data_IF_059019848109
#
_entry.id   IF_059019848109
#
_cell.length_a   1.000
_cell.length_b   1.000
_cell.length_c   1.000
_cell.angle_alpha   90.00
_cell.angle_beta   90.00
_cell.angle_gamma   90.00
#
_symmetry.space_group_name_H-M   'P 1'
#
loop_
_entity.id
_entity.type
_entity.pdbx_description
1 polymer ?
#
# COMPACT_ATOMS: atom_id res chain seq x y z
N UNK A 1 -76.54 -64.09 -44.58
CA UNK A 1 -77.35 -63.35 -45.27
C UNK A 1 -78.13 -62.57 -44.05
N UNK A 2 -77.43 -61.63 -43.12
CA UNK A 2 -78.10 -60.67 -42.80
C UNK A 2 -77.05 -59.52 -42.30
N UNK A 3 -77.48 -58.04 -42.97
CA UNK A 3 -76.54 -57.03 -42.82
C UNK A 3 -77.45 -56.38 -41.82
N UNK A 4 -76.04 -55.54 -41.30
CA UNK A 4 -76.04 -54.03 -40.88
C UNK A 4 -76.95 -53.47 -39.82
N UNK A 5 -76.49 -53.04 -38.51
CA UNK A 5 -76.98 -51.74 -37.56
C UNK A 5 -76.66 -52.66 -36.38
N UNK A 6 -76.44 -51.29 -35.19
CA UNK A 6 -75.79 -50.48 -35.33
C UNK A 6 -76.03 -49.71 -33.89
N UNK A 7 -74.41 -48.81 -33.04
CA UNK A 7 -74.79 -48.10 -31.95
C UNK A 7 -74.90 -48.61 -31.15
N UNK A 8 -73.81 -47.93 -29.90
CA UNK A 8 -74.63 -46.84 -28.43
C UNK A 8 -72.90 -46.30 -28.20
N UNK A 9 -72.63 -45.72 -27.37
CA UNK A 9 -72.30 -44.40 -26.53
C UNK A 9 -70.88 -44.95 -25.83
N UNK A 10 -70.32 -43.60 -25.69
CA UNK A 10 -68.81 -43.65 -24.69
C UNK A 10 -68.02 -42.60 -24.52
N UNK A 11 -68.54 -41.46 -23.95
CA UNK A 11 -67.85 -40.46 -23.53
C UNK A 11 -66.44 -40.57 -22.74
N UNK A 12 -65.29 -39.57 -23.26
CA UNK A 12 -64.03 -39.67 -22.64
C UNK A 12 -63.65 -38.57 -22.00
N UNK A 13 -63.59 -37.30 -21.48
CA UNK A 13 -63.17 -36.02 -20.83
C UNK A 13 -61.91 -35.93 -20.78
N UNK A 14 -60.60 -35.68 -21.71
CA UNK A 14 -59.68 -35.14 -21.35
C UNK A 14 -59.36 -33.07 -20.94
N UNK A 15 -59.27 -33.47 -19.63
CA UNK A 15 -58.87 -32.12 -18.41
C UNK A 15 -57.98 -31.28 -19.42
N UNK A 16 -57.70 -29.78 -18.93
CA UNK A 16 -57.03 -29.14 -19.43
C UNK A 16 -55.61 -29.06 -18.06
N UNK A 17 -54.69 -29.89 -18.78
CA UNK A 17 -53.55 -30.15 -17.90
C UNK A 17 -52.27 -29.05 -18.72
N UNK A 18 -53.00 -28.65 -19.61
CA UNK A 18 -51.53 -27.66 -20.45
C UNK A 18 -51.71 -26.57 -19.63
N UNK A 19 -52.67 -26.07 -19.69
CA UNK A 19 -53.32 -24.71 -19.07
C UNK A 19 -52.38 -24.41 -17.60
N UNK A 20 -52.84 -25.29 -16.72
CA UNK A 20 -52.40 -25.12 -15.70
C UNK A 20 -50.54 -25.21 -15.65
N UNK A 21 -49.91 -26.11 -16.30
CA UNK A 21 -48.81 -26.10 -16.10
C UNK A 21 -48.09 -25.00 -17.06
N UNK A 22 -48.65 -24.28 -17.88
CA UNK A 22 -48.08 -22.36 -18.34
C UNK A 22 -48.64 -21.96 -17.04
N UNK A 23 -49.56 -21.82 -16.33
CA UNK A 23 -49.55 -20.86 -15.71
C UNK A 23 -48.90 -21.38 -14.47
N UNK A 24 -48.54 -22.27 -13.89
CA UNK A 24 -47.57 -22.95 -13.03
C UNK A 24 -46.13 -22.20 -13.19
N UNK A 25 -45.38 -22.51 -15.03
CA UNK A 25 -44.56 -21.88 -14.67
C UNK A 25 -44.33 -20.85 -15.26
N UNK A 26 -45.58 -19.74 -15.28
CA UNK A 26 -45.42 -18.12 -15.26
C UNK A 26 -45.10 -17.80 -13.83
N UNK A 27 -46.35 -18.13 -13.06
CA UNK A 27 -46.04 -17.77 -11.87
C UNK A 27 -44.30 -18.36 -10.99
N UNK A 28 -43.84 -19.45 -11.17
CA UNK A 28 -42.62 -19.71 -10.81
C UNK A 28 -41.87 -19.07 -11.46
N UNK A 29 -41.85 -18.39 -13.18
CA UNK A 29 -41.52 -17.77 -13.41
C UNK A 29 -40.99 -16.17 -12.73
N UNK A 30 -42.59 -15.60 -12.13
CA UNK A 30 -42.30 -13.99 -11.81
C UNK A 30 -41.58 -14.00 -10.58
N UNK A 31 -42.14 -15.45 -9.74
CA UNK A 31 -41.54 -15.81 -8.27
C UNK A 31 -40.01 -15.93 -8.12
N UNK A 32 -39.22 -16.44 -9.23
CA UNK A 32 -37.63 -16.85 -9.25
C UNK A 32 -37.50 -14.91 -9.86
N UNK A 33 -38.25 -14.13 -10.41
CA UNK A 33 -38.03 -12.83 -10.55
C UNK A 33 -37.60 -11.42 -9.77
N UNK A 34 -38.98 -12.16 -8.76
CA UNK A 34 -39.57 -11.53 -7.88
C UNK A 34 -38.45 -11.58 -6.58
N UNK A 35 -38.39 -12.83 -6.49
CA UNK A 35 -36.91 -13.02 -5.51
C UNK A 35 -35.95 -12.36 -5.68
N UNK A 36 -35.28 -12.36 -7.14
CA UNK A 36 -34.25 -12.05 -7.67
C UNK A 36 -34.44 -10.61 -7.37
N UNK A 37 -35.12 -9.93 -7.88
CA UNK A 37 -35.95 -8.68 -7.48
C UNK A 37 -35.32 -7.96 -5.91
N UNK A 38 -35.63 -8.40 -4.81
CA UNK A 38 -35.53 -8.79 -3.75
C UNK A 38 -34.53 -8.91 -3.24
N UNK A 39 -33.32 -9.79 -3.84
CA UNK A 39 -32.23 -10.07 -3.82
C UNK A 39 -30.74 -8.86 -4.33
N UNK A 40 -31.63 -8.36 -5.52
CA UNK A 40 -30.70 -7.21 -6.36
C UNK A 40 -30.13 -6.05 -5.37
N UNK A 41 -29.49 -6.87 -4.34
CA UNK A 41 -28.28 -5.66 -4.77
C UNK A 41 -27.73 -4.43 -4.77
N UNK A 42 -29.58 -3.67 -4.73
CA UNK A 42 -29.13 -2.12 -5.10
C UNK A 42 -28.94 -1.33 -3.69
N UNK A 43 -29.46 -1.64 -2.66
CA UNK A 43 -29.43 -1.06 -1.22
C UNK A 43 -28.41 -1.21 -0.43
N UNK A 44 -27.86 -2.35 -0.88
CA UNK A 44 -26.82 -3.26 0.25
C UNK A 44 -25.49 -2.13 -0.67
N UNK A 45 -25.71 -2.02 -1.88
CA UNK A 45 -24.16 -1.03 -2.35
C UNK A 45 -24.02 0.21 -2.13
N UNK A 46 -25.38 0.40 -2.12
CA UNK A 46 -25.00 2.49 -1.57
C UNK A 46 -25.09 2.45 0.06
N UNK A 47 -25.51 1.72 0.76
CA UNK A 47 -25.26 1.63 1.97
C UNK A 47 -23.44 1.21 2.42
N UNK A 48 -22.96 0.23 1.67
CA UNK A 48 -21.66 0.07 1.66
C UNK A 48 -20.40 1.34 1.17
N UNK A 49 -21.11 2.01 0.42
CA UNK A 49 -20.18 3.01 -0.92
C UNK A 49 -20.36 4.07 0.61
N UNK A 50 -21.86 4.96 0.87
CA UNK A 50 -21.85 5.61 2.24
C UNK A 50 -21.28 5.42 3.36
N UNK A 51 -20.42 4.01 3.67
CA UNK A 51 -19.43 3.57 4.74
C UNK A 51 -18.62 3.80 4.60
N UNK A 52 -17.94 3.43 3.47
CA UNK A 52 -16.73 3.77 3.12
C UNK A 52 -16.24 4.99 3.09
N UNK A 53 -16.89 5.82 2.34
CA UNK A 53 -17.02 7.45 2.61
C UNK A 53 -16.93 7.92 3.92
N UNK A 54 -17.78 7.74 4.57
CA UNK A 54 -17.30 7.89 5.66
C UNK A 54 -16.27 7.53 6.70
N UNK A 55 -15.76 6.85 6.41
CA UNK A 55 -14.63 5.84 7.08
C UNK A 55 -13.51 6.68 6.43
N UNK A 56 -13.67 6.79 5.06
CA UNK A 56 -12.32 7.91 4.37
C UNK A 56 -12.50 9.08 5.36
N UNK A 57 -13.43 9.78 5.32
CA UNK A 57 -13.65 11.11 5.29
C UNK A 57 -12.77 11.49 7.14
N UNK A 58 -13.58 10.26 7.91
CA UNK A 58 -13.14 10.41 9.16
C UNK A 58 -11.86 10.28 9.22
N UNK A 59 -10.81 9.33 8.49
CA UNK A 59 -9.59 8.99 8.53
C UNK A 59 -8.94 10.30 8.35
N UNK A 60 -9.64 11.42 6.70
CA UNK A 60 -8.87 12.56 6.42
C UNK A 60 -9.36 13.22 7.96
N UNK A 61 -9.88 13.57 8.33
CA UNK A 61 -10.27 14.31 9.67
C UNK A 61 -9.27 14.18 10.64
N UNK A 62 -8.79 13.15 10.93
CA UNK A 62 -7.78 12.25 11.57
C UNK A 62 -5.97 13.23 11.39
N UNK A 63 -5.94 12.73 10.18
CA UNK A 63 -4.84 13.19 9.33
C UNK A 63 -4.65 14.80 9.64
N UNK A 64 -6.07 15.44 9.17
CA UNK A 64 -5.90 17.16 9.37
C UNK A 64 -5.64 17.32 11.05
N UNK A 65 -6.25 16.99 12.13
CA UNK A 65 -5.85 17.18 13.58
C UNK A 65 -4.08 16.59 13.38
N UNK A 66 -3.99 15.92 13.13
CA UNK A 66 -2.39 14.99 13.43
C UNK A 66 -1.44 16.38 12.62
N UNK A 67 -1.84 16.80 11.25
CA UNK A 67 -0.67 17.45 10.81
C UNK A 67 -1.00 19.16 11.54
N UNK A 68 -2.40 19.48 11.78
CA UNK A 68 -2.54 20.94 12.93
C UNK A 68 -1.57 20.75 14.19
N UNK A 69 -1.57 19.85 14.73
CA UNK A 69 -1.13 19.61 15.96
C UNK A 69 0.30 19.01 16.10
N UNK A 70 0.62 18.37 15.02
CA UNK A 70 2.39 17.78 14.77
C UNK A 70 3.01 18.26 14.00
N UNK A 71 2.38 18.88 12.79
CA UNK A 71 2.83 19.30 11.73
C UNK A 71 3.57 20.54 11.52
N UNK A 72 4.03 21.18 12.96
CA UNK A 72 5.07 22.13 12.69
C UNK A 72 4.21 23.34 12.19
N UNK A 73 3.30 23.65 12.15
CA UNK A 73 2.84 24.94 11.91
C UNK A 73 2.37 24.10 9.83
N UNK A 74 2.27 23.35 9.45
CA UNK A 74 1.81 23.05 8.53
C UNK A 74 0.28 23.13 8.60
N UNK A 75 -0.55 23.49 7.97
CA UNK A 75 -2.28 22.88 7.60
C UNK A 75 -2.51 21.65 6.83
N UNK A 76 -3.44 21.13 6.74
CA UNK A 76 -3.94 19.69 5.72
C UNK A 76 -5.59 20.49 5.46
N UNK A 77 -5.50 20.58 4.44
CA UNK A 77 -7.13 21.65 3.35
C UNK A 77 -7.43 20.21 3.13
N UNK A 78 -8.87 19.50 3.52
CA UNK A 78 -9.29 18.80 2.76
C UNK A 78 -9.86 19.18 1.21
N UNK A 79 -9.77 18.63 0.00
CA UNK A 79 -10.54 18.84 -0.76
C UNK A 79 -11.35 18.05 -1.44
N UNK A 80 -11.25 16.98 -1.52
CA UNK A 80 -12.53 16.06 -1.73
C UNK A 80 -12.05 14.90 -0.79
N UNK A 81 -12.78 13.27 -0.99
CA UNK A 81 -13.00 12.10 -0.40
C UNK A 81 -11.72 11.39 -0.18
N UNK A 82 -10.72 11.49 -1.03
CA UNK A 82 -9.01 10.99 -1.52
C UNK A 82 -8.48 12.03 -0.99
N UNK A 83 -8.60 13.42 -1.77
CA UNK A 83 -7.45 14.26 -1.86
C UNK A 83 -7.57 15.30 -0.53
N UNK A 84 -6.25 15.61 0.23
CA UNK A 84 -5.94 16.67 0.80
C UNK A 84 -4.95 17.78 -0.03
N UNK A 85 -4.31 18.84 0.89
CA UNK A 85 -3.65 19.88 0.27
C UNK A 85 -2.89 20.24 1.67
N UNK A 86 -1.58 19.56 1.88
CA UNK A 86 -0.66 20.05 3.24
C UNK A 86 -0.25 21.52 2.51
N UNK A 87 -0.31 22.69 3.25
CA UNK A 87 -0.06 24.21 2.90
C UNK A 87 1.03 24.58 4.39
N UNK A 88 1.97 24.99 3.95
CA UNK A 88 2.83 26.02 4.94
C UNK A 88 2.12 26.94 5.12
N UNK A 89 2.64 27.59 6.16
CA UNK A 89 2.38 28.78 7.43
C UNK A 89 2.19 29.78 6.24
N UNK A 90 1.31 30.83 6.21
CA UNK A 90 0.93 32.19 5.59
C UNK A 90 2.65 33.04 6.34
N UNK A 91 2.71 33.10 4.60
CA UNK A 91 4.24 34.25 4.80
C UNK A 91 5.23 33.41 4.61
N UNK A 92 5.23 32.15 4.63
CA UNK A 92 6.59 31.39 3.92
C UNK A 92 6.77 31.66 2.62
N UNK A 93 8.19 32.26 2.47
CA UNK A 93 8.75 31.99 1.02
C UNK A 93 9.35 30.27 1.03
N UNK A 94 9.70 30.69 -0.50
CA UNK A 94 10.16 29.44 -0.83
C UNK A 94 11.60 30.32 -0.97
N UNK A 95 12.74 29.52 -0.83
CA UNK A 95 14.11 29.78 -0.84
C UNK A 95 15.00 29.13 -1.83
N UNK A 96 14.12 27.62 -1.40
CA UNK A 96 14.66 26.51 -2.30
C UNK A 96 14.34 26.60 -3.92
N UNK A 97 15.35 26.82 -5.05
CA UNK A 97 15.52 27.05 -6.13
C UNK A 97 15.76 25.75 -6.86
N UNK A 98 14.90 25.06 -7.50
CA UNK A 98 14.89 23.84 -8.68
C UNK A 98 15.45 24.22 -9.96
N UNK A 99 17.24 24.55 -9.83
CA UNK A 99 17.70 24.21 -11.35
C UNK A 99 17.55 23.77 -12.57
N UNK A 100 16.94 22.31 -12.66
CA UNK A 100 16.76 21.48 -13.05
C UNK A 100 15.16 22.35 -14.23
N UNK A 101 14.43 22.48 -13.03
CA UNK A 101 13.12 23.23 -13.83
C UNK A 101 12.86 24.22 -13.59
N UNK A 102 13.78 24.99 -13.19
CA UNK A 102 13.83 26.57 -13.41
C UNK A 102 12.42 27.52 -12.12
N UNK A 103 12.11 26.20 -11.39
CA UNK A 103 10.76 26.84 -10.14
C UNK A 103 11.44 26.68 -9.02
N UNK A 104 10.96 27.62 -7.95
CA UNK A 104 11.16 27.65 -6.52
C UNK A 104 10.28 26.08 -5.99
N UNK A 105 10.32 25.70 -5.01
CA UNK A 105 9.67 24.21 -4.58
C UNK A 105 8.16 25.05 -4.20
N UNK A 106 7.17 24.71 -4.29
CA UNK A 106 6.05 24.67 -4.31
C UNK A 106 5.57 24.99 -2.66
N UNK A 107 5.21 25.89 -1.99
CA UNK A 107 4.41 25.90 -0.74
C UNK A 107 3.12 25.01 -0.34
N UNK A 108 2.23 24.15 -1.43
CA UNK A 108 1.25 23.73 -1.56
C UNK A 108 1.52 22.46 -2.13
N UNK A 109 1.28 21.28 -1.06
CA UNK A 109 1.28 19.65 -1.57
C UNK A 109 0.10 18.92 -1.77
N UNK A 110 -0.33 18.43 -3.02
CA UNK A 110 -1.55 17.67 -2.97
C UNK A 110 -1.06 16.27 -2.70
N UNK A 111 -1.61 15.82 -2.00
CA UNK A 111 -1.43 14.09 -1.54
C UNK A 111 -2.91 12.99 -1.77
N UNK A 112 -2.81 12.81 -2.45
CA UNK A 112 -3.85 11.64 -2.42
C UNK A 112 -4.01 9.78 -1.51
N UNK A 113 -5.09 10.39 -0.99
CA UNK A 113 -4.68 9.55 0.82
C UNK A 113 -5.96 8.08 0.03
N UNK A 114 -6.26 8.26 -0.90
CA UNK A 114 -6.51 6.58 -1.16
C UNK A 114 -5.34 6.03 -2.45
N UNK A 115 -5.08 6.81 -2.61
CA UNK A 115 -3.82 6.26 -3.90
C UNK A 115 -2.74 5.72 -2.64
N UNK A 116 -2.77 6.41 -1.80
CA UNK A 116 -1.69 6.40 -0.28
C UNK A 116 -1.91 4.93 0.10
N UNK A 117 -3.32 4.75 0.62
CA UNK A 117 -4.00 3.33 0.82
C UNK A 117 -3.89 1.91 -0.06
N UNK A 118 -4.13 2.15 -1.19
CA UNK A 118 -4.06 1.43 -1.93
C UNK A 118 -2.30 0.79 -2.25
N UNK A 119 -1.50 1.18 -2.28
CA UNK A 119 -0.22 1.54 -2.26
C UNK A 119 0.23 1.12 -0.68
N UNK A 120 -0.42 0.96 0.20
CA UNK A 120 -0.23 0.51 1.65
C UNK A 120 -0.72 -1.04 1.55
N UNK A 121 -1.81 -1.01 1.01
CA UNK A 121 -2.24 -2.59 1.05
C UNK A 121 -1.93 -3.35 0.29
N UNK A 122 -0.75 -2.88 -1.01
CA UNK A 122 -0.01 -3.79 -1.39
C UNK A 122 1.05 -4.12 -1.27
N UNK A 123 1.47 -3.23 0.12
CA UNK A 123 3.01 -3.67 0.47
C UNK A 123 3.03 -3.88 1.98
N UNK A 124 1.81 -3.94 2.49
CA UNK A 124 1.91 -4.03 4.01
C UNK A 124 2.18 -5.56 4.69
N UNK A 125 2.40 -5.98 3.57
CA UNK A 125 2.26 -7.80 4.02
C UNK A 125 3.59 -7.73 3.31
N UNK A 126 4.57 -7.25 2.61
CA UNK A 126 5.33 -7.54 1.98
C UNK A 126 6.58 -7.31 2.61
N UNK A 127 7.89 -8.25 3.20
CA UNK A 127 8.79 -7.76 4.05
C UNK A 127 9.82 -7.21 2.25
N UNK A 128 9.85 -5.87 2.42
CA UNK A 128 10.06 -5.48 1.50
C UNK A 128 12.07 -5.44 1.66
N UNK A 129 12.91 -6.31 2.60
CA UNK A 129 13.75 -7.01 2.45
C UNK A 129 13.90 -8.10 1.14
N UNK A 130 14.54 -7.76 0.66
CA UNK A 130 14.76 -9.08 -0.50
C UNK A 130 16.03 -9.97 0.45
N UNK A 131 15.22 -10.93 0.73
CA UNK A 131 16.04 -11.88 1.40
C UNK A 131 16.22 -13.96 0.32
N UNK A 132 16.75 -13.97 1.18
CA UNK A 132 17.30 -15.74 0.13
C UNK A 132 15.60 -16.13 -0.27
N UNK A 133 15.19 -16.49 0.53
CA UNK A 133 13.93 -16.79 -0.06
C UNK A 133 13.07 -16.49 -1.20
N UNK A 134 13.41 -15.14 -1.49
CA UNK A 134 12.82 -14.81 -2.70
C UNK A 134 13.34 -15.11 -3.38
N UNK A 135 14.99 -15.14 -3.81
CA UNK A 135 15.85 -15.69 -4.93
C UNK A 135 14.96 -17.20 -4.93
N UNK A 136 15.02 -18.18 -4.06
CA UNK A 136 14.59 -19.27 -3.91
C UNK A 136 13.01 -19.77 -4.97
N UNK A 137 12.22 -18.59 -4.48
CA UNK A 137 10.93 -18.49 -5.23
C UNK A 137 10.84 -18.22 -6.33
N UNK A 138 11.70 -17.47 -7.29
CA UNK A 138 11.39 -16.28 -8.19
C UNK A 138 12.41 -17.67 -9.28
N UNK A 139 11.73 -18.30 -10.31
CA UNK A 139 12.28 -18.22 -11.47
C UNK A 139 13.62 -17.79 -11.99
N UNK A 140 14.57 -19.08 -12.04
CA UNK A 140 16.03 -18.31 -13.01
C UNK A 140 16.31 -17.49 -11.58
N UNK A 141 15.98 -17.65 -10.75
CA UNK A 141 16.57 -16.20 -9.66
C UNK A 141 18.06 -16.23 -8.87
N UNK A 142 18.38 -17.55 -8.96
CA UNK A 142 19.74 -17.48 -8.92
C UNK A 142 20.81 -17.36 -9.64
N UNK A 143 20.45 -18.01 -11.09
CA UNK A 143 21.34 -17.95 -12.40
C UNK A 143 21.40 -16.48 -13.36
N UNK A 144 19.97 -15.69 -13.40
CA UNK A 144 20.06 -14.42 -13.67
C UNK A 144 20.11 -13.01 -11.94
N UNK A 145 19.39 -13.05 -11.34
CA UNK A 145 18.90 -12.35 -10.62
C UNK A 145 20.35 -12.18 -9.40
N UNK A 146 20.52 -13.02 -9.11
CA UNK A 146 21.90 -13.01 -8.12
C UNK A 146 23.33 -12.80 -8.60
N UNK A 147 23.51 -13.29 -9.53
CA UNK A 147 24.45 -13.07 -10.74
C UNK A 147 24.38 -11.65 -10.78
N UNK A 148 23.38 -10.88 -11.01
CA UNK A 148 23.46 -8.98 -11.19
C UNK A 148 23.51 -8.32 -9.81
N UNK A 149 23.48 -9.16 -9.06
CA UNK A 149 23.28 -8.49 -7.31
C UNK A 149 25.12 -8.64 -7.36
N UNK A 150 25.79 -9.79 -7.65
CA UNK A 150 27.07 -10.14 -7.10
C UNK A 150 28.54 -10.10 -8.10
N UNK A 151 27.53 -9.25 -8.93
CA UNK A 151 28.56 -8.63 -10.53
C UNK A 151 29.77 -8.30 -10.74
N UNK A 152 29.54 -7.40 -9.40
CA UNK A 152 30.66 -6.40 -8.96
C UNK A 152 31.65 -6.75 -8.32
N UNK A 153 31.72 -8.24 -7.43
CA UNK A 153 32.20 -9.19 -6.83
C UNK A 153 32.90 -9.92 -8.05
N UNK A 154 32.61 -10.25 -9.41
CA UNK A 154 33.42 -10.40 -10.18
C UNK A 154 32.89 -11.85 -11.18
N UNK A 155 31.82 -12.18 -10.69
CA UNK A 155 30.67 -13.06 -11.06
C UNK A 155 29.89 -13.11 -12.14
N UNK A 156 29.93 -13.83 -13.27
CA UNK A 156 29.12 -13.52 -14.49
C UNK A 156 27.73 -13.82 -14.18
N UNK A 157 27.67 -15.20 -13.82
CA UNK A 157 26.65 -16.21 -13.43
C UNK A 157 26.92 -17.38 -12.39
N UNK A 158 25.46 -17.40 -11.91
CA UNK A 158 25.79 -18.21 -10.29
C UNK A 158 25.96 -20.01 -10.63
N UNK A 159 26.85 -20.28 -11.77
CA UNK A 159 27.06 -21.66 -12.11
C UNK A 159 26.97 -22.79 -11.08
N UNK A 160 28.06 -21.65 -9.73
CA UNK A 160 28.42 -22.85 -8.83
C UNK A 160 27.58 -22.00 -7.52
N UNK A 161 26.05 -23.24 -7.12
CA UNK A 161 25.55 -22.18 -6.07
C UNK A 161 26.37 -22.11 -4.93
N UNK A 162 27.22 -22.88 -4.08
CA UNK A 162 27.77 -22.77 -2.99
C UNK A 162 28.51 -21.16 -3.41
N UNK A 163 29.23 -20.64 -4.00
CA UNK A 163 30.43 -19.96 -3.99
C UNK A 163 29.21 -18.68 -4.08
N UNK A 164 28.45 -18.78 -5.19
CA UNK A 164 27.17 -17.67 -5.15
C UNK A 164 26.56 -17.47 -3.63
N UNK A 165 26.39 -18.39 -2.70
CA UNK A 165 25.62 -18.64 -1.56
C UNK A 165 26.47 -17.61 -0.39
N UNK A 166 27.65 -18.14 -0.76
CA UNK A 166 28.88 -17.06 0.06
C UNK A 166 28.77 -15.11 -0.36
N UNK A 167 28.68 -15.11 -1.30
CA UNK A 167 28.86 -13.78 -1.92
C UNK A 167 27.60 -13.30 -1.57
N UNK A 168 26.23 -14.14 -1.41
CA UNK A 168 24.98 -13.74 -1.10
C UNK A 168 24.97 -13.13 0.04
N UNK A 169 25.52 -13.88 1.05
CA UNK A 169 25.47 -13.79 2.30
C UNK A 169 25.78 -12.86 2.82
N UNK A 170 26.88 -11.91 2.23
CA UNK A 170 27.24 -10.78 2.44
C UNK A 170 26.55 -9.31 2.45
N UNK A 171 25.36 -9.66 1.77
CA UNK A 171 24.35 -8.88 0.82
C UNK A 171 23.13 -9.02 1.59
N UNK A 172 22.39 -10.51 1.54
CA UNK A 172 20.67 -10.63 1.57
C UNK A 172 20.97 -11.17 2.78
N UNK A 173 20.16 -11.14 3.62
CA UNK A 173 19.98 -11.85 5.01
C UNK A 173 19.23 -13.45 4.10
N UNK A 174 19.17 -14.88 4.72
CA UNK A 174 18.46 -15.80 4.51
C UNK A 174 16.85 -15.80 4.58
N UNK A 175 16.59 -15.21 5.34
CA UNK A 175 15.61 -14.97 5.88
C UNK A 175 14.80 -13.87 6.55
N UNK A 176 14.01 -13.25 6.61
CA UNK A 176 13.44 -11.74 6.89
C UNK A 176 14.01 -11.49 8.18
N UNK A 177 14.91 -10.44 8.52
CA UNK A 177 15.29 -10.25 9.75
C UNK A 177 13.71 -9.83 10.72
N UNK A 178 12.95 -8.89 10.21
CA UNK A 178 12.08 -8.56 11.00
C UNK A 178 10.49 -9.01 11.10
N UNK A 179 9.79 -9.01 11.94
CA UNK A 179 8.59 -9.96 11.86
C UNK A 179 7.26 -8.53 11.84
N UNK A 180 6.17 -8.65 11.88
CA UNK A 180 5.21 -8.02 11.27
C UNK A 180 4.89 -6.76 12.93
N UNK A 181 5.10 -5.39 12.81
CA UNK A 181 4.96 -4.91 13.89
C UNK A 181 5.80 -4.96 15.24
N UNK A 182 7.43 -5.16 15.09
CA UNK A 182 8.19 -5.68 15.74
C UNK A 182 8.69 -3.81 16.49
N UNK A 183 8.00 -2.79 15.78
CA UNK A 183 8.42 -1.06 16.18
C UNK A 183 7.03 -0.79 16.35
N UNK A 184 6.91 -0.49 17.39
CA UNK A 184 5.83 0.25 18.36
C UNK A 184 4.91 1.45 17.61
N UNK A 185 6.03 2.41 18.33
CA UNK A 185 6.76 3.76 17.67
C UNK A 185 8.16 4.23 16.95
N UNK A 186 7.81 5.02 15.44
CA UNK A 186 9.18 5.09 14.57
C UNK A 186 9.47 6.55 14.61
N UNK A 187 10.26 6.81 14.40
CA UNK A 187 10.99 8.43 14.32
C UNK A 187 11.54 8.67 12.89
N UNK A 188 10.98 9.64 11.47
CA UNK A 188 11.33 9.40 10.66
C UNK A 188 12.05 10.64 10.30
N UNK A 189 13.36 10.97 10.32
CA UNK A 189 14.24 12.38 9.95
C UNK A 189 14.62 12.13 8.82
N UNK A 190 14.32 13.71 8.00
CA UNK A 190 14.50 14.09 7.23
C UNK A 190 15.81 14.93 7.31
N UNK A 191 15.72 15.61 6.01
CA UNK A 191 17.62 16.33 6.07
C UNK A 191 17.40 18.13 6.33
N UNK A 192 16.61 18.49 6.32
CA UNK A 192 15.77 19.88 6.36
C UNK A 192 16.83 20.46 7.45
N UNK A 193 17.55 21.55 6.91
CA UNK A 193 18.48 22.76 8.14
C UNK A 193 17.29 22.87 8.94
N UNK A 194 16.03 22.91 8.99
CA UNK A 194 15.29 23.54 9.95
C UNK A 194 15.16 22.60 11.19
N UNK A 195 15.52 21.25 11.04
CA UNK A 195 16.01 20.64 12.19
C UNK A 195 17.19 21.26 13.22
N UNK A 196 17.71 21.88 12.90
CA UNK A 196 18.91 22.64 13.82
C UNK A 196 18.35 24.21 14.85
N UNK A 197 17.03 24.18 14.73
CA UNK A 197 16.00 25.45 14.76
C UNK A 197 15.91 24.99 16.47
N UNK A 198 15.75 23.94 16.88
CA UNK A 198 14.90 22.90 17.84
C UNK A 198 15.61 22.06 18.24
N UNK A 199 15.59 21.17 19.53
CA UNK A 199 16.32 20.16 19.87
C UNK A 199 15.24 18.98 20.05
N UNK A 200 15.03 18.46 19.08
CA UNK A 200 14.62 17.13 18.97
C UNK A 200 15.01 16.34 19.74
N UNK A 201 16.90 15.53 19.34
CA UNK A 201 17.25 14.94 19.97
C UNK A 201 17.11 13.47 20.48
N UNK A 202 16.39 14.00 21.77
CA UNK A 202 15.94 13.13 23.01
C UNK A 202 15.25 12.85 22.18
N UNK A 203 13.88 13.45 22.08
CA UNK A 203 12.57 12.90 21.31
C UNK A 203 13.00 11.86 20.49
N UNK A 204 13.47 12.10 19.38
CA UNK A 204 14.14 11.07 18.52
C UNK A 204 14.36 9.95 18.57
N UNK A 205 15.56 10.05 19.63
CA UNK A 205 16.31 8.35 20.40
C UNK A 205 15.55 8.07 20.70
N UNK A 206 14.25 8.48 21.39
CA UNK A 206 13.03 7.76 22.75
C UNK A 206 12.17 6.73 21.83
N UNK A 207 12.18 6.96 19.84
CA UNK A 207 11.26 5.89 19.82
C UNK A 207 12.09 4.62 19.15
N UNK A 208 11.10 3.51 18.66
CA UNK A 208 11.76 2.05 19.03
C UNK A 208 12.90 1.83 17.73
N UNK A 209 12.42 2.73 16.67
CA UNK A 209 13.24 2.44 15.61
C UNK A 209 13.47 3.86 14.91
N UNK A 210 14.34 3.82 14.30
CA UNK A 210 14.82 5.89 13.49
C UNK A 210 15.17 5.50 12.08
N UNK A 211 14.29 6.11 11.38
CA UNK A 211 14.66 5.87 10.05
C UNK A 211 14.98 7.35 9.08
N UNK A 212 16.37 7.62 9.05
CA UNK A 212 16.99 8.13 8.29
C UNK A 212 17.00 8.25 6.66
N UNK A 213 17.16 9.49 6.16
CA UNK A 213 17.34 9.02 4.69
C UNK A 213 18.87 9.80 4.19
N UNK A 214 19.54 9.51 2.76
CA UNK A 214 20.28 9.68 2.53
C UNK A 214 21.80 9.99 3.37
N UNK A 215 22.79 11.21 3.22
CA UNK A 215 23.97 11.81 3.97
C UNK A 215 23.85 11.80 4.85
N UNK A 216 23.13 12.38 5.95
CA UNK A 216 22.64 13.37 6.75
C UNK A 216 23.98 12.89 7.84
N UNK A 217 24.77 14.11 8.51
CA UNK A 217 25.40 13.70 9.54
C UNK A 217 24.81 12.95 10.73
N UNK A 218 24.97 11.67 11.42
CA UNK A 218 24.57 11.55 12.70
C UNK A 218 25.52 11.55 14.02
N UNK A 219 26.25 12.85 14.59
CA UNK A 219 27.35 12.75 15.00
C UNK A 219 27.22 14.01 16.16
N UNK A 220 28.05 13.84 17.19
CA UNK A 220 27.73 14.60 18.65
C UNK A 220 27.69 15.80 18.21
N UNK A 221 28.23 16.73 16.87
CA UNK A 221 27.86 18.16 17.08
C UNK A 221 26.37 18.20 16.58
N UNK A 222 25.81 17.22 16.37
CA UNK A 222 24.23 17.39 15.65
C UNK A 222 23.28 16.34 16.76
N UNK A 223 23.51 15.85 17.73
CA UNK A 223 23.16 15.14 18.36
C UNK A 223 21.47 15.94 19.02
N UNK A 224 22.10 16.85 20.11
CA UNK A 224 20.89 17.39 20.29
C UNK A 224 20.01 17.81 19.72
N UNK A 225 19.77 18.36 18.06
CA UNK A 225 18.61 17.99 17.26
C UNK A 225 18.56 17.00 16.77
N UNK A 226 19.14 15.98 15.92
CA UNK A 226 18.93 14.99 15.05
C UNK A 226 18.97 13.83 16.25
N UNK A 227 19.45 13.75 17.36
CA UNK A 227 19.81 12.32 18.10
C UNK A 227 21.13 11.30 17.50
N UNK A 228 20.80 10.30 17.85
CA UNK A 228 22.50 9.75 17.64
C UNK A 228 21.88 8.19 17.21
N UNK A 229 20.49 7.89 17.33
CA UNK A 229 19.97 6.21 17.03
C UNK A 229 19.90 6.28 15.61
N UNK A 230 20.64 5.03 15.25
CA UNK A 230 20.35 4.58 13.48
C UNK A 230 19.98 3.37 13.32
N UNK A 231 18.63 2.83 13.20
CA UNK A 231 18.33 1.51 12.90
C UNK A 231 17.73 1.26 11.57
N UNK A 232 17.44 2.22 10.73
CA UNK A 232 17.39 2.13 9.19
C UNK A 232 17.84 3.51 8.39
N UNK A 233 18.35 3.15 7.04
CA UNK A 233 18.87 4.13 6.29
C UNK A 233 18.51 4.08 5.34
N UNK A 234 17.54 5.40 4.46
CA UNK A 234 17.15 4.84 3.17
C UNK A 234 18.47 5.66 2.23
N UNK A 235 19.05 4.98 1.24
CA UNK A 235 19.78 5.34 0.38
C UNK A 235 20.25 4.82 -1.05
N UNK A 236 20.44 5.54 -1.66
CA UNK A 236 20.37 5.68 -3.27
C UNK A 236 21.93 4.82 -3.50
N UNK A 237 21.88 4.17 -4.36
CA UNK A 237 22.93 3.41 -5.19
C UNK A 237 24.53 4.29 -5.25
N UNK A 238 24.02 5.90 -5.58
CA UNK A 238 25.13 6.44 -5.55
C UNK A 238 25.79 6.71 -4.30
N UNK A 239 24.91 7.04 -3.18
CA UNK A 239 24.70 7.55 -2.14
C UNK A 239 25.76 6.02 -1.17
N UNK A 240 25.07 5.08 -1.52
CA UNK A 240 25.75 4.18 -0.70
C UNK A 240 27.23 3.91 -0.43
N UNK A 241 28.23 4.41 -1.45
CA UNK A 241 29.52 4.64 -1.18
C UNK A 241 30.06 5.44 -0.03
N UNK A 242 29.85 6.47 0.22
CA UNK A 242 30.06 7.65 1.02
C UNK A 242 29.70 7.21 2.70
N UNK A 243 28.72 6.08 2.87
CA UNK A 243 27.98 5.95 3.46
C UNK A 243 29.12 4.92 4.88
N UNK A 244 30.03 4.67 4.07
CA UNK A 244 31.40 4.08 4.96
C UNK A 244 32.01 5.05 6.34
N UNK A 245 32.20 6.21 6.04
CA UNK A 245 32.79 7.14 6.66
C UNK A 245 31.27 7.41 7.83
N UNK A 246 30.19 8.05 7.19
CA UNK A 246 29.25 8.64 7.94
C UNK A 246 28.94 6.93 9.09
N UNK A 247 28.83 5.86 8.54
CA UNK A 247 29.03 4.72 9.84
C UNK A 247 29.53 4.65 10.76
N UNK A 248 30.43 5.34 10.78
CA UNK A 248 31.54 5.43 11.51
C UNK A 248 32.18 7.25 12.21
N UNK A 249 30.74 7.63 12.46
CA UNK A 249 30.56 8.99 13.19
C UNK A 249 31.18 9.96 12.49
N UNK A 250 31.63 10.18 10.98
CA UNK A 250 32.05 11.23 11.04
C UNK A 250 31.05 12.61 10.68
#
# INVERSE_FOLDING_TARGET
>A
MRTHKSSLHGHNSRRPTLLHLVCVAAIFGFLVFALQSIFLTGNRISDLYREEVRTLSGFQLNVQQCVANRGLGLTAKIIDHCKLVLKFPEGTNSTWYNEQFKIYEPLEYAYDVCEAILLWEQYRNMTTVLTREYLDARPDGWLEYAAKRIAQLGADKCYNRTLCEEHLNLILPAKPPFRPRQFKKCAVVGNSGDLLKTEFGEEIDSHDAVIRDNEAPVNQRYAKHVGLKRDFRLVVRGAARNMVAILKGS
#
